data_IF_480935301059
#
_entry.id   IF_480935301059
#
_cell.length_a   1.000
_cell.length_b   1.000
_cell.length_c   1.000
_cell.angle_alpha   90.00
_cell.angle_beta   90.00
_cell.angle_gamma   90.00
#
_symmetry.space_group_name_H-M   'P 1'
#
loop_
_entity.id
_entity.type
_entity.pdbx_description
1 polymer ?
#
# COMPACT_ATOMS: atom_id res chain seq x y z
N UNK A 1 -24.35 -5.55 -1.34
CA UNK A 1 -24.17 -3.45 -1.37
C UNK A 1 -22.92 -3.73 -2.99
N UNK A 2 -22.85 -2.72 -3.90
CA UNK A 2 -21.63 -2.81 -4.31
C UNK A 2 -20.83 -2.70 -4.10
N UNK A 3 -19.66 -2.41 -3.75
CA UNK A 3 -18.22 -2.07 -3.62
C UNK A 3 -18.00 -1.02 -3.93
N UNK A 4 -17.92 0.55 -3.07
CA UNK A 4 -17.43 1.70 -4.38
C UNK A 4 -16.33 2.24 -5.07
N UNK A 5 -16.88 2.46 -6.22
CA UNK A 5 -15.71 2.66 -7.01
C UNK A 5 -14.59 3.22 -6.23
N UNK A 6 -13.53 2.79 -6.66
CA UNK A 6 -11.59 3.43 -6.39
C UNK A 6 -11.15 3.51 -7.84
N UNK A 7 -10.89 4.79 -7.29
CA UNK A 7 -9.72 5.50 -8.55
C UNK A 7 -8.33 4.79 -8.08
N UNK A 8 -7.71 4.50 -9.07
CA UNK A 8 -6.36 3.84 -8.86
C UNK A 8 -5.03 4.44 -9.57
N UNK A 9 -4.01 4.95 -9.18
CA UNK A 9 -3.12 5.35 -9.62
C UNK A 9 -1.36 4.63 -9.16
N UNK A 10 -1.11 4.83 -10.09
CA UNK A 10 0.31 3.48 -10.29
C UNK A 10 1.43 5.09 -10.10
N UNK A 11 2.46 4.50 -9.62
CA UNK A 11 3.42 5.79 -9.80
C UNK A 11 5.06 5.24 -10.10
N UNK A 12 5.85 5.71 -10.65
CA UNK A 12 6.77 5.30 -10.31
C UNK A 12 7.64 6.05 -10.66
N UNK A 13 8.67 6.16 -9.26
CA UNK A 13 10.21 6.67 -9.60
C UNK A 13 11.44 6.34 -9.20
N UNK A 14 11.46 5.14 -10.07
CA UNK A 14 12.68 4.33 -9.94
C UNK A 14 13.52 4.02 -8.34
N UNK A 15 12.36 4.05 -7.48
CA UNK A 15 13.60 3.71 -6.10
C UNK A 15 14.02 2.31 -6.17
N UNK A 16 15.21 2.56 -5.60
CA UNK A 16 15.49 1.33 -5.03
C UNK A 16 15.79 0.66 -3.41
N UNK A 17 15.54 1.92 -3.01
CA UNK A 17 15.30 2.04 -1.47
C UNK A 17 14.05 1.75 -0.91
N UNK A 18 13.24 1.15 0.19
CA UNK A 18 12.11 1.02 0.98
C UNK A 18 11.61 2.58 1.33
N UNK A 19 12.93 3.46 1.81
CA UNK A 19 12.81 4.22 2.89
C UNK A 19 11.69 5.31 1.30
N UNK A 20 12.86 5.24 0.19
CA UNK A 20 12.18 5.66 -1.02
C UNK A 20 11.03 5.91 -1.41
N UNK A 21 10.76 4.47 -1.94
CA UNK A 21 9.40 4.31 -1.96
C UNK A 21 8.47 4.76 -1.10
N UNK A 22 8.42 4.33 0.48
CA UNK A 22 7.73 4.67 1.52
C UNK A 22 7.46 6.70 1.53
N UNK A 23 8.47 7.40 1.18
CA UNK A 23 8.21 8.62 0.88
C UNK A 23 7.79 9.01 -0.01
N UNK A 24 8.04 8.59 -1.08
CA UNK A 24 7.05 8.48 -2.16
C UNK A 24 5.61 8.19 -1.88
N UNK A 25 5.06 7.25 -1.48
CA UNK A 25 4.16 7.44 -0.88
C UNK A 25 3.26 8.32 -0.10
N UNK A 26 4.27 9.00 0.74
CA UNK A 26 3.62 9.88 1.30
C UNK A 26 3.56 11.26 0.81
N UNK A 27 4.22 11.44 -0.24
CA UNK A 27 4.83 12.89 -0.76
C UNK A 27 2.88 12.78 -2.49
N UNK A 28 2.90 11.54 -2.56
CA UNK A 28 1.94 11.32 -3.64
C UNK A 28 0.37 11.56 -2.78
N UNK A 29 0.29 11.18 -1.56
CA UNK A 29 -0.82 11.03 -0.29
C UNK A 29 -0.97 12.68 0.02
N UNK A 30 -0.46 13.41 0.54
CA UNK A 30 -0.37 14.57 0.23
C UNK A 30 -0.68 15.39 -0.47
N UNK A 31 -0.60 15.32 -1.79
CA UNK A 31 -0.78 16.12 -2.89
C UNK A 31 -2.16 15.38 -3.37
N UNK A 32 -2.42 14.54 -3.32
CA UNK A 32 -3.98 13.96 -3.39
C UNK A 32 -4.78 13.77 -2.42
N UNK A 33 -4.00 14.44 -1.13
CA UNK A 33 -5.57 15.40 -0.17
C UNK A 33 -6.01 16.41 -0.63
N UNK A 34 -4.93 17.03 -1.15
CA UNK A 34 -5.06 18.62 -1.50
C UNK A 34 -5.89 18.74 -3.22
N UNK A 35 -5.67 17.95 -3.82
CA UNK A 35 -6.51 18.21 -5.03
C UNK A 35 -7.23 17.24 -5.44
N UNK A 36 -7.75 15.95 -4.93
CA UNK A 36 -8.70 15.23 -4.62
C UNK A 36 -9.32 15.24 -3.40
N UNK A 37 -9.17 15.45 -2.65
CA UNK A 37 -10.36 15.72 -1.17
C UNK A 37 -10.07 14.25 -0.75
N UNK A 38 -8.90 13.73 -1.03
CA UNK A 38 -8.76 12.12 -0.42
C UNK A 38 -8.63 11.84 0.81
N UNK A 39 -9.44 11.70 1.38
CA UNK A 39 -9.71 11.24 2.82
C UNK A 39 -8.94 10.26 3.50
N UNK A 40 -8.86 9.62 4.73
CA UNK A 40 -8.31 8.86 5.17
C UNK A 40 -8.38 7.16 4.80
N UNK A 41 -9.21 6.71 3.85
CA UNK A 41 -9.61 5.98 3.46
C UNK A 41 -8.97 6.05 1.87
N UNK A 42 -7.85 5.43 2.22
CA UNK A 42 -6.88 5.49 1.51
C UNK A 42 -6.42 4.14 1.61
N UNK A 43 -5.80 3.39 0.10
CA UNK A 43 -4.81 2.04 0.21
C UNK A 43 -3.41 2.41 -0.12
N UNK A 44 -2.28 2.38 0.20
CA UNK A 44 -1.14 2.10 -0.72
C UNK A 44 -0.51 1.08 -0.59
N UNK A 45 0.30 0.45 -1.70
CA UNK A 45 1.07 -0.47 -1.64
C UNK A 45 2.30 -0.59 -2.25
N UNK A 46 3.29 -0.69 -2.09
CA UNK A 46 4.50 -0.78 -2.94
C UNK A 46 4.51 -2.22 -3.71
N UNK A 47 5.38 -2.00 -4.80
CA UNK A 47 5.46 -3.52 -6.09
C UNK A 47 6.86 -3.30 -6.19
N UNK A 48 7.51 -4.60 -6.72
CA UNK A 48 8.71 -4.45 -7.00
C UNK A 48 8.44 -4.87 -8.62
N UNK A 49 9.54 -4.11 -9.15
CA UNK A 49 9.59 -3.61 -10.47
C UNK A 49 11.28 -4.38 -11.17
N UNK A 50 11.14 -5.67 -11.93
CA UNK A 50 12.62 -6.12 -11.85
C UNK A 50 13.19 -5.95 -13.40
N UNK A 51 12.24 -5.33 -14.15
CA UNK A 51 12.95 -4.70 -15.70
C UNK A 51 12.90 -3.56 -15.86
N UNK A 52 13.37 -2.48 -16.26
CA UNK A 52 14.33 -3.29 -16.58
C UNK A 52 15.84 -3.17 -15.96
N UNK A 53 15.45 -2.50 -14.66
CA UNK A 53 16.19 -2.42 -13.26
C UNK A 53 15.33 -2.77 -12.23
N UNK A 54 15.86 -3.63 -11.19
CA UNK A 54 15.60 -3.92 -10.31
C UNK A 54 14.97 -2.66 -9.16
N UNK A 55 13.76 -2.23 -8.97
CA UNK A 55 13.33 -1.03 -8.31
C UNK A 55 11.75 -1.07 -7.84
N UNK A 56 11.27 -0.31 -6.94
CA UNK A 56 10.23 -0.26 -6.14
C UNK A 56 9.53 0.82 -7.05
N UNK A 57 8.06 0.44 -7.40
CA UNK A 57 6.91 1.19 -7.84
C UNK A 57 5.98 1.08 -6.73
N UNK A 58 5.15 2.00 -6.55
CA UNK A 58 4.22 2.24 -5.45
C UNK A 58 2.65 2.62 -6.56
N UNK A 59 1.59 2.16 -5.92
CA UNK A 59 0.27 2.30 -5.93
C UNK A 59 -1.05 2.51 -5.28
N UNK A 60 -1.57 3.63 -5.01
CA UNK A 60 -2.54 3.82 -4.96
C UNK A 60 -4.09 3.93 -4.87
N UNK A 61 -5.18 3.66 -4.28
CA UNK A 61 -6.38 3.74 -4.28
C UNK A 61 -7.09 4.63 -3.19
N UNK A 62 -7.96 5.33 -3.28
CA UNK A 62 -9.26 5.93 -2.56
C UNK A 62 -10.40 6.05 -3.33
N UNK A 63 -11.51 5.97 -2.26
CA UNK A 63 -12.94 6.30 -3.12
C UNK A 63 -13.24 7.22 -3.87
N UNK A 64 -13.78 6.70 -4.80
CA UNK A 64 -14.27 8.19 -5.66
C UNK A 64 -15.20 9.55 -4.99
N UNK A 65 -15.47 10.52 -4.89
CA UNK A 65 -16.29 11.23 -4.15
C UNK A 65 -17.73 10.93 -4.92
N UNK A 66 -18.06 10.77 -3.26
CA UNK A 66 -19.91 10.27 -3.51
C UNK A 66 -20.41 11.59 -4.66
N UNK A 67 -21.88 11.11 -4.49
CA UNK A 67 -22.76 12.01 -5.77
C UNK A 67 -23.06 13.31 -5.01
N UNK A 68 -22.71 14.30 -6.03
CA UNK A 68 -22.85 15.26 -5.90
C UNK A 68 -21.71 16.58 -5.82
N UNK A 69 -20.39 16.07 -5.99
CA UNK A 69 -19.08 16.58 -6.34
C UNK A 69 -19.15 15.77 -7.60
N UNK A 70 -18.59 16.36 -8.77
CA UNK A 70 -17.94 15.69 -9.89
C UNK A 70 -16.48 15.29 -9.10
N UNK A 71 -15.82 14.27 -9.60
CA UNK A 71 -14.12 13.75 -9.63
C UNK A 71 -13.62 14.40 -10.26
N UNK A 72 -12.94 15.18 -9.41
CA UNK A 72 -11.55 16.66 -10.49
C UNK A 72 -11.24 15.80 -11.42
N UNK A 73 -11.63 16.16 -12.55
CA UNK A 73 -11.06 15.97 -13.99
C UNK A 73 -9.60 14.78 -13.53
N UNK A 74 -9.35 13.48 -14.28
CA UNK A 74 -8.15 12.77 -14.12
C UNK A 74 -6.96 13.35 -14.21
N UNK A 75 -7.12 14.12 -15.57
CA UNK A 75 -5.97 15.09 -16.05
C UNK A 75 -5.49 16.30 -15.18
N UNK A 76 -6.34 16.79 -13.90
CA UNK A 76 -5.90 17.90 -13.35
C UNK A 76 -5.47 17.30 -12.26
N UNK A 77 -5.87 15.85 -11.60
CA UNK A 77 -5.31 15.58 -10.88
C UNK A 77 -3.82 15.03 -11.39
N UNK A 78 -3.63 14.73 -12.23
CA UNK A 78 -2.54 14.28 -13.07
C UNK A 78 -1.44 15.18 -13.28
N UNK A 79 -2.23 16.12 -13.94
CA UNK A 79 -1.20 17.47 -13.90
C UNK A 79 -0.94 18.11 -12.41
N UNK A 80 -1.22 17.92 -11.66
CA UNK A 80 -0.98 18.71 -10.15
C UNK A 80 0.49 17.68 -9.55
N UNK A 81 -0.11 16.34 -9.63
CA UNK A 81 0.91 15.19 -9.63
C UNK A 81 2.56 15.33 -10.40
N UNK A 82 2.38 15.56 -11.19
CA UNK A 82 3.39 15.39 -12.27
C UNK A 82 4.11 17.08 -12.15
N UNK A 83 3.03 18.20 -11.87
CA UNK A 83 3.95 19.48 -11.59
C UNK A 83 4.94 19.39 -10.01
N UNK A 84 3.89 18.73 -9.05
CA UNK A 84 4.51 18.54 -7.86
C UNK A 84 5.65 17.60 -7.67
N UNK A 85 5.52 16.24 -8.47
CA UNK A 85 6.72 15.52 -8.37
C UNK A 85 7.46 15.11 -9.79
N UNK A 86 8.66 15.44 -9.91
CA UNK A 86 9.12 16.00 -10.87
C UNK A 86 9.93 14.69 -11.46
N UNK A 87 9.69 14.06 -12.27
CA UNK A 87 10.80 12.83 -12.96
C UNK A 87 10.41 11.83 -11.96
N UNK A 88 8.85 11.68 -12.14
CA UNK A 88 8.34 10.53 -11.77
C UNK A 88 7.35 10.02 -12.54
N UNK A 89 6.98 8.75 -13.26
CA UNK A 89 5.89 7.90 -13.96
C UNK A 89 4.47 7.96 -13.08
N UNK A 90 3.57 8.33 -13.99
CA UNK A 90 2.28 8.36 -13.30
C UNK A 90 1.28 7.92 -14.43
N UNK A 91 0.61 6.96 -13.87
CA UNK A 91 -0.46 5.75 -14.35
C UNK A 91 -1.80 6.10 -13.53
N UNK A 92 -3.01 7.03 -14.00
CA UNK A 92 -4.48 7.27 -13.79
C UNK A 92 -5.17 7.31 -14.67
N UNK A 93 -5.72 5.87 -14.59
CA UNK A 93 -7.45 5.66 -15.44
C UNK A 93 -6.95 6.24 -16.95
N UNK A 94 -6.15 5.47 -18.12
CA UNK A 94 -6.74 5.85 -19.55
C UNK A 94 -5.69 7.33 -19.54
N UNK A 95 -5.30 7.89 -18.47
CA UNK A 95 -3.62 8.79 -19.23
C UNK A 95 -2.53 8.42 -17.98
N UNK A 96 -1.52 9.22 -18.54
CA UNK A 96 -0.28 9.22 -18.13
C UNK A 96 0.78 10.13 -18.22
N UNK A 97 1.70 10.73 -17.76
CA UNK A 97 2.78 11.09 -17.52
C UNK A 97 4.30 10.65 -16.63
N UNK A 98 5.18 12.02 -16.71
CA UNK A 98 6.30 11.72 -16.46
C UNK A 98 7.51 10.61 -17.66
N UNK A 99 8.59 10.55 -16.80
CA UNK A 99 9.29 9.76 -17.96
C UNK A 99 9.05 8.25 -18.42
N UNK A 100 9.14 7.80 -20.10
CA UNK A 100 8.72 6.97 -20.53
C UNK A 100 9.21 5.76 -20.14
N UNK A 101 10.34 5.30 -19.38
CA UNK A 101 11.27 4.12 -19.16
C UNK A 101 10.73 3.85 -17.54
N UNK A 102 9.80 4.41 -16.67
CA UNK A 102 8.99 4.27 -15.90
C UNK A 102 7.73 3.87 -15.61
N UNK A 103 6.92 4.63 -17.20
CA UNK A 103 6.12 4.01 -16.88
C UNK A 103 5.39 2.42 -17.01
N UNK A 104 6.14 1.57 -17.22
CA UNK A 104 5.87 0.27 -17.40
C UNK A 104 5.65 -0.49 -16.09
N UNK A 105 6.45 -0.03 -15.43
CA UNK A 105 6.53 -0.37 -13.48
C UNK A 105 5.31 0.62 -12.97
N UNK A 106 5.38 1.90 -13.43
CA UNK A 106 3.95 2.26 -12.86
C UNK A 106 2.28 1.39 -13.09
N UNK A 107 2.55 0.82 -14.45
CA UNK A 107 1.10 0.44 -15.04
C UNK A 107 1.34 -1.08 -14.06
N UNK A 108 2.35 -1.62 -14.16
CA UNK A 108 2.52 -2.95 -13.48
C UNK A 108 1.54 -2.87 -12.07
N UNK A 109 2.15 -1.73 -11.14
CA UNK A 109 2.34 -1.88 -9.93
C UNK A 109 0.65 -1.53 -9.69
N UNK A 110 0.18 -0.55 -10.66
CA UNK A 110 -1.53 -0.26 -10.68
C UNK A 110 -2.14 -1.32 -11.13
N UNK A 111 -1.80 -2.31 -11.92
CA UNK A 111 -2.39 -3.38 -12.21
C UNK A 111 -1.95 -4.61 -11.55
N UNK A 112 -1.73 -4.25 -10.64
CA UNK A 112 -0.80 -5.62 -9.09
C UNK A 112 -2.33 -5.00 -8.55
N UNK A 113 -1.99 -4.19 -7.70
CA UNK A 113 -2.85 -3.52 -6.82
C UNK A 113 -4.14 -3.15 -6.79
N UNK A 114 -4.63 -2.82 -8.40
CA UNK A 114 -6.42 -2.82 -8.62
C UNK A 114 -6.37 -4.19 -8.64
N UNK A 115 -5.99 -4.88 -8.63
CA UNK A 115 -6.56 -6.64 -9.13
C UNK A 115 -6.11 -7.60 -7.68
N UNK A 116 -5.42 -7.04 -6.58
CA UNK A 116 -5.02 -7.37 -5.06
C UNK A 116 -4.64 -8.48 -5.58
N UNK A 117 -3.90 -8.45 -6.25
CA UNK A 117 -2.76 -9.50 -6.70
C UNK A 117 -1.75 -9.81 -5.99
N UNK A 118 -0.83 -8.85 -5.86
CA UNK A 118 0.80 -8.70 -4.97
C UNK A 118 0.99 -7.10 -4.54
N UNK A 119 1.79 -7.02 -4.12
CA UNK A 119 2.21 -5.81 -3.00
C UNK A 119 1.98 -5.90 -1.43
N UNK A 120 3.01 -5.01 -1.28
CA UNK A 120 3.08 -5.00 0.41
C UNK A 120 2.84 -3.60 0.89
N UNK A 121 1.25 -3.43 1.79
CA UNK A 121 0.37 -2.27 2.02
C UNK A 121 1.80 -1.44 3.14
N UNK A 122 1.69 -0.26 2.46
CA UNK A 122 2.04 0.76 3.34
C UNK A 122 0.84 1.99 4.18
N UNK A 123 -0.29 1.57 3.58
CA UNK A 123 -1.22 2.91 3.75
C UNK A 123 -2.37 1.93 3.64
N UNK A 124 -3.73 1.57 4.95
CA UNK A 124 -4.82 1.29 4.77
C UNK A 124 -5.87 1.30 5.71
N UNK A 125 -6.90 1.49 5.48
CA UNK A 125 -8.00 2.00 6.30
C UNK A 125 -7.92 1.35 7.82
N UNK A 126 -7.72 1.82 8.87
CA UNK A 126 -8.00 1.84 10.33
C UNK A 126 -6.22 0.96 10.74
N UNK A 127 -5.48 1.36 10.24
CA UNK A 127 -3.67 1.26 10.39
C UNK A 127 -4.01 2.20 11.72
N UNK A 128 -3.93 3.05 11.89
CA UNK A 128 -3.12 3.29 13.25
C UNK A 128 -4.55 3.33 14.03
N UNK A 129 -5.54 2.78 14.01
CA UNK A 129 -6.15 1.42 14.87
C UNK A 129 -5.14 0.14 15.45
N UNK A 130 -4.69 -0.68 14.19
CA UNK A 130 -4.18 -1.59 14.44
C UNK A 130 -2.74 -1.29 14.94
N UNK A 131 -1.98 -0.96 14.80
CA UNK A 131 -0.86 -0.44 15.06
C UNK A 131 -0.34 -0.36 17.05
N UNK A 132 -0.87 -1.23 17.90
CA UNK A 132 -0.78 -1.29 19.43
C UNK A 132 -0.71 -2.81 19.46
N UNK A 133 -0.49 -3.14 20.39
CA UNK A 133 -1.03 -4.25 21.09
C UNK A 133 -2.69 -4.89 21.51
N UNK A 134 -3.32 -5.80 20.15
CA UNK A 134 -3.78 -6.29 19.49
C UNK A 134 -4.41 -7.49 19.67
N UNK A 135 -5.66 -8.11 18.71
CA UNK A 135 -5.96 -9.42 18.47
C UNK A 135 -5.84 -9.92 17.68
N UNK A 136 -6.00 -10.65 16.44
CA UNK A 136 -6.23 -10.85 15.15
C UNK A 136 -7.90 -10.74 15.03
N UNK A 137 -8.53 -11.32 15.53
CA UNK A 137 -9.99 -10.63 15.77
C UNK A 137 -10.28 -8.91 15.64
N UNK A 138 -9.77 -8.55 16.38
CA UNK A 138 -9.95 -6.61 16.27
C UNK A 138 -9.01 -6.06 15.57
N UNK A 139 -8.22 -6.81 14.54
CA UNK A 139 -7.34 -6.39 13.13
C UNK A 139 -8.22 -6.80 12.27
N UNK A 140 -9.21 -7.70 11.99
CA UNK A 140 -9.82 -7.75 10.91
C UNK A 140 -11.60 -7.00 11.36
N UNK A 141 -11.56 -6.88 12.51
CA UNK A 141 -12.60 -5.61 12.63
C UNK A 141 -12.63 -4.51 12.35
N UNK A 142 -11.47 -4.00 12.92
CA UNK A 142 -10.62 -2.31 13.28
C UNK A 142 -10.18 -2.02 11.88
N UNK A 143 -9.85 -2.89 11.18
CA UNK A 143 -9.00 -2.08 9.88
C UNK A 143 -9.65 -3.05 8.27
N UNK A 144 -9.00 -2.43 7.49
CA UNK A 144 -9.22 -3.17 5.99
C UNK A 144 -8.35 -4.50 5.94
N UNK A 145 -8.10 -4.69 6.76
CA UNK A 145 -7.28 -6.45 6.60
C UNK A 145 -8.32 -7.25 6.63
N UNK A 146 -9.01 -8.15 5.82
CA UNK A 146 -9.71 -9.40 5.43
C UNK A 146 -8.55 -10.88 6.26
N UNK A 147 -8.02 -10.73 6.52
CA UNK A 147 -7.48 -12.29 7.29
C UNK A 147 -6.13 -11.70 8.02
N UNK A 148 -5.85 -12.35 8.98
CA UNK A 148 -4.61 -12.64 10.12
C UNK A 148 -3.98 -13.93 9.68
N UNK A 149 -3.50 -14.30 9.12
CA UNK A 149 -2.48 -15.64 8.96
C UNK A 149 -1.16 -15.84 8.98
N UNK A 150 -1.35 -16.85 10.04
CA UNK A 150 0.24 -17.18 10.56
C UNK A 150 0.86 -17.96 9.57
N UNK A 151 2.41 -17.30 9.64
CA UNK A 151 3.58 -17.62 8.43
C UNK A 151 3.68 -18.99 8.01
N UNK A 152 3.64 -19.72 6.89
CA UNK A 152 3.86 -20.99 6.56
C UNK A 152 2.48 -22.32 7.02
N UNK A 153 1.31 -21.35 7.89
CA UNK A 153 0.10 -21.82 7.81
C UNK A 153 -0.17 -22.11 9.31
N UNK A 154 0.67 -21.67 9.99
CA UNK A 154 0.91 -21.86 11.27
C UNK A 154 -0.27 -21.18 11.91
N UNK A 155 -1.03 -22.02 12.89
CA UNK A 155 -1.98 -21.99 13.56
C UNK A 155 -2.45 -20.13 14.22
N UNK A 156 -2.98 -19.58 14.38
CA UNK A 156 -3.54 -18.33 15.13
C UNK A 156 -5.05 -18.53 15.64
N UNK A 157 -4.74 -18.38 16.48
CA UNK A 157 -6.38 -17.70 17.44
C UNK A 157 -6.70 -16.46 17.21
N UNK A 158 -7.79 -16.26 17.57
CA UNK A 158 -8.61 -15.04 17.18
C UNK A 158 -8.09 -14.03 18.28
N UNK A 159 -8.09 -14.75 19.46
CA UNK A 159 -8.33 -13.95 20.94
C UNK A 159 -6.46 -14.07 21.52
N UNK A 160 -5.85 -14.31 21.03
CA UNK A 160 -3.82 -14.21 20.79
C UNK A 160 -3.65 -13.16 20.91
N UNK A 161 -2.71 -12.77 22.30
CA UNK A 161 -2.18 -11.75 22.29
C UNK A 161 -1.24 -11.45 21.12
N UNK A 162 -1.23 -9.89 20.19
CA UNK A 162 -0.97 -9.66 19.21
C UNK A 162 0.03 -8.43 19.12
N UNK A 163 1.09 -8.22 19.20
CA UNK A 163 2.25 -7.15 18.87
C UNK A 163 2.04 -6.43 17.43
N UNK A 164 1.27 -5.37 17.28
CA UNK A 164 1.64 -4.55 16.46
C UNK A 164 2.15 -3.14 16.44
N UNK A 165 2.42 -3.14 17.64
CA UNK A 165 3.34 -1.57 17.72
C UNK A 165 4.20 -1.18 16.63
N UNK A 166 3.58 0.15 16.63
CA UNK A 166 4.02 0.92 15.56
C UNK A 166 4.80 0.15 14.23
N UNK A 167 3.76 -0.90 14.01
CA UNK A 167 4.41 -1.50 12.30
C UNK A 167 3.50 -2.89 12.02
N UNK A 168 2.41 -2.70 11.17
CA UNK A 168 1.78 -3.37 10.31
C UNK A 168 1.80 -3.30 8.77
N UNK A 169 2.44 -4.80 8.25
CA UNK A 169 2.68 -4.31 6.63
C UNK A 169 1.78 -5.51 5.94
N UNK A 170 0.41 -5.39 6.01
CA UNK A 170 -0.17 -6.51 4.88
C UNK A 170 0.29 -6.82 3.59
N UNK A 171 -0.25 -7.62 3.22
CA UNK A 171 0.45 -7.66 2.14
C UNK A 171 -1.28 -8.18 0.82
N UNK A 172 -1.29 -7.84 -0.22
CA UNK A 172 -2.38 -8.20 -1.15
C UNK A 172 -2.26 -9.63 -1.57
N UNK A 173 -2.65 -10.76 -1.63
CA UNK A 173 -3.00 -11.89 -1.37
C UNK A 173 -4.27 -12.53 -2.19
N UNK A 174 -4.17 -13.19 -3.41
CA UNK A 174 -5.67 -13.99 -3.61
C UNK A 174 -6.85 -12.62 -3.61
N UNK A 175 -7.08 -11.65 -3.93
CA UNK A 175 -8.25 -10.69 -3.90
C UNK A 175 -8.10 -9.74 -2.13
N UNK A 176 -7.51 -10.40 -1.50
CA UNK A 176 -7.65 -9.82 0.56
C UNK A 176 -6.55 -9.48 0.57
N UNK A 177 -6.42 -8.39 1.24
CA UNK A 177 -5.67 -7.79 2.74
C UNK A 177 -4.98 -8.95 3.52
N UNK A 178 -4.14 -9.85 3.46
CA UNK A 178 -3.38 -10.63 4.48
C UNK A 178 -2.61 -10.37 5.18
N UNK A 179 -2.99 -9.86 6.77
CA UNK A 179 -1.27 -9.69 7.49
C UNK A 179 -0.78 -11.25 7.99
N UNK A 180 0.30 -11.44 7.77
CA UNK A 180 1.22 -12.43 7.91
C UNK A 180 1.89 -11.84 9.39
N UNK A 181 1.29 -12.79 10.06
CA UNK A 181 2.10 -12.95 11.55
C UNK A 181 2.94 -14.49 11.94
N UNK A 182 3.71 -14.17 12.64
CA UNK A 182 4.72 -15.03 13.58
C UNK A 182 4.49 -15.50 14.82
N UNK A 183 5.03 -16.62 15.80
CA UNK A 183 5.04 -16.58 17.51
C UNK A 183 6.57 -15.76 17.49
N UNK A 184 6.27 -14.71 18.61
CA UNK A 184 6.87 -14.36 19.34
C UNK A 184 7.01 -14.36 20.79
N UNK A 185 8.04 -13.52 21.42
CA UNK A 185 7.85 -13.89 23.37
C UNK A 185 7.19 -13.34 23.88
N UNK A 186 6.00 -12.84 23.47
CA UNK A 186 4.77 -12.69 24.43
C UNK A 186 3.56 -13.04 23.40
N UNK A 187 3.40 -13.56 22.40
CA UNK A 187 2.46 -13.81 22.12
C UNK A 187 2.63 -13.46 20.28
N UNK A 188 2.01 -13.08 19.43
CA UNK A 188 1.95 -12.87 17.73
C UNK A 188 2.80 -11.50 17.24
N UNK A 189 3.29 -11.91 16.67
CA UNK A 189 4.02 -10.27 16.03
C UNK A 189 3.62 -10.34 14.71
N UNK A 190 3.67 -9.48 13.81
CA UNK A 190 4.35 -9.44 12.06
C UNK A 190 5.09 -9.82 11.92
N UNK A 191 4.98 -10.53 10.65
CA UNK A 191 6.18 -11.31 9.86
C UNK A 191 7.06 -10.42 9.48
N UNK A 192 6.78 -8.83 8.82
CA UNK A 192 7.33 -7.93 8.79
C UNK A 192 8.00 -7.18 9.63
N UNK A 193 9.23 -6.80 10.07
CA UNK A 193 9.94 -6.03 10.80
C UNK A 193 9.93 -4.43 10.25
N UNK A 194 9.72 -3.34 10.82
CA UNK A 194 10.39 -1.87 10.39
C UNK A 194 12.00 -2.04 10.68
N UNK A 195 12.67 -2.65 11.05
CA UNK A 195 13.71 -2.62 11.17
C UNK A 195 14.27 -4.13 10.95
N UNK A 196 14.80 -4.60 9.59
CA UNK A 196 15.69 -5.34 9.15
C UNK A 196 17.20 -5.71 9.57
N UNK A 197 17.00 -5.79 10.77
CA UNK A 197 18.60 -6.51 10.87
C UNK A 197 19.64 -6.94 10.22
N UNK A 198 20.11 -6.85 9.28
CA UNK A 198 20.35 -7.77 8.27
C UNK A 198 21.22 -8.78 8.90
N UNK A 199 20.60 -9.84 8.16
CA UNK A 199 20.39 -11.73 8.73
C UNK A 199 21.77 -11.64 8.20
N UNK A 200 22.70 -11.38 7.31
CA UNK A 200 24.06 -11.87 7.08
C UNK A 200 25.24 -11.63 7.79
N UNK A 201 25.38 -13.02 8.35
CA UNK A 201 26.53 -12.88 9.41
C UNK A 201 27.70 -12.66 8.12
N UNK A 202 28.90 -12.47 8.91
CA UNK A 202 29.87 -12.32 8.41
C UNK A 202 30.23 -13.75 8.31
N UNK A 203 30.27 -14.26 7.03
CA UNK A 203 31.32 -15.35 6.52
C UNK A 203 32.29 -15.32 5.23
#
# INVERSE_FOLDING_TARGET
MTPPLRTTLGVDGGTRDHGAAEHLVHAVGEVLAQVAGTGTDRWASTHVVRVPDAHTAVALSWADPGEGAGPPARADVLCRLAEALPGVALVLDGASAGPPGLLGGARAARGEHRARRAGRLVDYPGRAAVERLTTPAAVEADSGVDAVEGLAGSDVRRDAALDLTGFARPVWREGRCVLLVQPGRGGLVAFEQRVQIPCCSAH
#
